data_IF_962594666141
#
_entry.id   IF_962594666141
#
_cell.length_a   1.000
_cell.length_b   1.000
_cell.length_c   1.000
_cell.angle_alpha   90.00
_cell.angle_beta   90.00
_cell.angle_gamma   90.00
#
_symmetry.space_group_name_H-M   'P 1'
#
loop_
_entity.id
_entity.type
_entity.pdbx_description
1 polymer ?
#
# COMPACT_ATOMS: atom_id res chain seq x y z
N UNK A 1 -9.27 -72.84 -57.63
CA UNK A 1 -10.68 -73.17 -57.55
C UNK A 1 -11.49 -71.75 -57.13
N UNK A 2 -12.50 -71.49 -58.39
CA UNK A 2 -13.50 -70.29 -58.15
C UNK A 2 -13.16 -68.39 -58.45
N UNK A 3 -13.79 -67.96 -59.17
CA UNK A 3 -13.51 -66.57 -59.48
C UNK A 3 -14.83 -65.76 -58.36
N UNK A 4 -14.77 -64.30 -58.35
CA UNK A 4 -15.82 -63.41 -58.56
C UNK A 4 -15.76 -62.51 -57.45
N UNK A 5 -15.43 -60.98 -58.19
CA UNK A 5 -16.17 -60.01 -58.87
C UNK A 5 -17.12 -59.53 -57.78
N UNK A 6 -16.67 -57.98 -58.11
CA UNK A 6 -17.68 -56.91 -57.96
C UNK A 6 -18.52 -56.36 -56.47
N UNK A 7 -18.48 -54.87 -56.33
CA UNK A 7 -18.93 -54.05 -57.27
C UNK A 7 -18.50 -52.59 -56.04
N UNK A 8 -18.84 -51.44 -57.22
CA UNK A 8 -18.95 -49.97 -56.22
C UNK A 8 -20.24 -49.75 -56.22
N UNK A 9 -20.41 -48.21 -55.70
CA UNK A 9 -21.25 -47.73 -55.45
C UNK A 9 -21.54 -47.18 -53.85
N UNK A 10 -22.64 -45.83 -53.92
CA UNK A 10 -22.12 -44.49 -54.27
C UNK A 10 -22.75 -43.50 -53.79
N UNK A 11 -22.44 -42.71 -53.50
CA UNK A 11 -23.29 -41.10 -52.99
C UNK A 11 -24.34 -41.01 -51.94
N UNK A 12 -24.52 -40.10 -51.06
CA UNK A 12 -25.46 -39.36 -50.87
C UNK A 12 -25.41 -38.91 -49.49
N UNK A 13 -24.88 -37.21 -49.48
CA UNK A 13 -25.37 -35.74 -48.56
C UNK A 13 -26.82 -36.14 -48.16
N UNK A 14 -26.55 -35.86 -47.00
CA UNK A 14 -27.78 -35.53 -45.57
C UNK A 14 -27.53 -34.77 -44.74
N UNK A 15 -27.33 -33.59 -44.64
CA UNK A 15 -27.65 -32.97 -43.53
C UNK A 15 -29.43 -32.81 -43.09
N UNK A 16 -29.64 -33.09 -41.61
CA UNK A 16 -30.60 -32.44 -40.84
C UNK A 16 -30.48 -31.37 -39.35
N UNK A 17 -30.99 -30.89 -39.00
CA UNK A 17 -31.67 -29.23 -38.58
C UNK A 17 -31.26 -28.37 -37.76
N UNK A 18 -31.43 -27.28 -37.79
CA UNK A 18 -31.16 -26.45 -36.82
C UNK A 18 -32.71 -26.32 -35.94
N UNK A 19 -32.29 -26.02 -34.39
CA UNK A 19 -33.29 -25.80 -33.59
C UNK A 19 -33.29 -24.91 -32.77
N UNK A 20 -33.82 -23.56 -33.07
CA UNK A 20 -33.67 -22.35 -31.65
C UNK A 20 -34.62 -22.83 -30.51
N UNK A 21 -34.56 -21.80 -29.40
CA UNK A 21 -34.68 -21.39 -29.09
C UNK A 21 -34.44 -20.42 -27.85
N UNK A 22 -34.32 -19.02 -28.47
CA UNK A 22 -35.59 -17.86 -28.20
C UNK A 22 -35.33 -17.88 -26.77
N UNK A 23 -35.21 -16.56 -26.75
CA UNK A 23 -34.87 -15.42 -25.48
C UNK A 23 -36.21 -14.96 -24.77
N UNK A 24 -36.32 -14.51 -23.37
CA UNK A 24 -37.49 -13.69 -23.13
C UNK A 24 -37.06 -12.07 -23.15
N UNK A 25 -37.95 -11.46 -23.87
CA UNK A 25 -38.16 -10.22 -23.11
C UNK A 25 -39.40 -9.81 -22.57
N UNK A 26 -39.37 -9.21 -21.96
CA UNK A 26 -40.09 -7.85 -21.51
C UNK A 26 -40.72 -7.34 -20.15
N UNK A 27 -41.07 -6.37 -19.93
CA UNK A 27 -40.95 -5.05 -20.47
C UNK A 27 -40.55 -4.09 -19.20
N UNK A 28 -40.05 -2.87 -20.06
CA UNK A 28 -40.30 -1.35 -19.01
C UNK A 28 -41.62 -0.86 -18.51
N UNK A 29 -41.17 -0.55 -17.55
CA UNK A 29 -41.92 1.05 -17.10
C UNK A 29 -41.04 1.76 -15.93
N UNK A 30 -41.46 3.28 -16.16
CA UNK A 30 -40.38 4.10 -15.42
C UNK A 30 -41.56 4.32 -14.01
N UNK A 31 -40.87 4.46 -12.92
CA UNK A 31 -41.29 5.63 -11.99
C UNK A 31 -40.17 5.87 -11.08
N UNK A 32 -38.92 6.67 -10.94
CA UNK A 32 -38.56 7.40 -9.86
C UNK A 32 -39.30 7.22 -8.62
N UNK A 33 -38.80 7.04 -7.11
CA UNK A 33 -38.69 7.77 -5.99
C UNK A 33 -37.49 8.18 -5.13
N UNK A 34 -37.29 8.91 -4.94
CA UNK A 34 -36.56 9.58 -3.76
C UNK A 34 -35.49 8.75 -2.65
N UNK A 35 -34.07 8.69 -3.00
CA UNK A 35 -33.66 8.40 -1.74
C UNK A 35 -33.45 8.78 -0.36
N UNK A 36 -33.77 8.61 0.79
CA UNK A 36 -33.40 9.24 2.30
C UNK A 36 -31.85 9.30 2.48
N UNK A 37 -31.43 10.27 2.68
CA UNK A 37 -30.25 10.45 3.20
C UNK A 37 -30.07 10.30 4.41
N UNK A 38 -28.85 9.21 4.75
CA UNK A 38 -28.76 9.34 5.90
C UNK A 38 -27.39 8.75 5.95
N UNK A 39 -26.69 10.32 6.40
CA UNK A 39 -25.42 10.48 6.36
C UNK A 39 -24.91 9.84 8.07
N UNK A 40 -23.52 8.98 7.60
CA UNK A 40 -23.06 8.90 8.67
C UNK A 40 -21.15 8.77 7.87
N UNK A 41 -20.38 9.15 7.96
CA UNK A 41 -19.84 10.03 8.52
C UNK A 41 -18.33 9.13 9.39
N UNK A 42 -17.56 10.43 9.49
CA UNK A 42 -15.83 9.87 9.77
C UNK A 42 -15.00 9.06 8.73
N UNK A 43 -13.56 9.53 8.50
CA UNK A 43 -12.81 10.76 8.85
C UNK A 43 -11.32 10.12 8.73
N UNK A 44 -10.62 10.81 8.24
CA UNK A 44 -9.03 10.85 8.98
C UNK A 44 -8.76 12.25 8.08
N UNK A 45 -8.27 12.84 9.21
CA UNK A 45 -7.69 14.18 9.66
C UNK A 45 -6.52 14.73 8.58
N UNK A 46 -6.81 16.03 7.37
CA UNK A 46 -5.51 16.61 6.91
C UNK A 46 -5.15 17.34 8.51
N UNK A 47 -3.77 17.11 8.89
CA UNK A 47 -3.37 17.83 9.61
C UNK A 47 -2.35 19.35 9.09
N UNK A 48 -3.11 20.07 9.06
CA UNK A 48 -2.45 21.19 8.40
C UNK A 48 -1.27 21.88 9.20
N UNK A 49 -0.37 21.57 8.53
CA UNK A 49 0.72 22.47 9.08
C UNK A 49 0.99 23.89 8.37
N UNK A 50 0.27 24.67 9.35
CA UNK A 50 0.22 26.50 9.72
C UNK A 50 0.96 26.83 10.83
N UNK A 51 2.64 26.68 11.18
CA UNK A 51 3.15 27.77 12.11
C UNK A 51 2.72 29.34 11.56
N UNK A 52 2.22 29.74 12.67
CA UNK A 52 1.77 31.60 12.81
C UNK A 52 3.37 32.12 12.61
N UNK A 53 3.42 33.15 11.95
CA UNK A 53 4.43 34.21 12.13
C UNK A 53 3.62 35.56 12.06
N UNK A 54 4.02 36.98 13.12
CA UNK A 54 3.57 37.28 13.74
C UNK A 54 3.35 38.97 13.23
N UNK A 55 2.43 39.37 13.40
CA UNK A 55 1.55 41.06 13.69
C UNK A 55 2.59 41.97 13.33
N UNK A 56 2.15 43.23 12.94
CA UNK A 56 1.52 44.60 13.52
C UNK A 56 0.59 44.99 12.97
N UNK A 57 -0.54 46.11 14.02
CA UNK A 57 -1.51 46.76 14.35
C UNK A 57 -2.61 47.45 13.73
N UNK A 58 -3.71 47.37 13.85
CA UNK A 58 -4.56 49.00 14.14
C UNK A 58 -5.70 48.72 15.11
N UNK A 59 -5.63 49.80 15.94
CA UNK A 59 -6.82 50.21 16.69
C UNK A 59 -7.88 49.96 17.05
N UNK A 60 -8.66 49.79 18.24
CA UNK A 60 -9.45 50.94 18.86
C UNK A 60 -9.81 50.47 20.17
N UNK A 61 -9.77 51.33 20.92
CA UNK A 61 -10.44 51.69 22.22
C UNK A 61 -11.49 50.97 23.21
N UNK A 62 -11.56 50.85 24.46
CA UNK A 62 -12.44 51.97 25.16
C UNK A 62 -12.23 51.33 26.94
N UNK A 63 -11.84 52.23 27.70
CA UNK A 63 -12.68 52.44 29.12
C UNK A 63 -12.08 51.35 30.47
N UNK A 64 -10.93 51.96 31.13
CA UNK A 64 -11.81 52.39 32.61
C UNK A 64 -11.50 51.26 33.51
N UNK A 65 -10.96 51.23 34.83
CA UNK A 65 -10.81 51.96 35.82
C UNK A 65 -10.06 51.45 36.88
N UNK A 66 -8.56 51.41 37.48
CA UNK A 66 -8.33 51.66 38.79
C UNK A 66 -8.63 50.18 39.58
N UNK A 67 -7.35 49.67 40.63
CA UNK A 67 -6.44 50.53 41.78
C UNK A 67 -5.34 49.43 42.16
N UNK A 68 -4.40 49.65 41.61
CA UNK A 68 -3.46 49.96 43.62
C UNK A 68 -3.29 48.57 44.21
N UNK A 69 -2.47 48.21 44.08
CA UNK A 69 -1.45 48.26 45.47
C UNK A 69 -0.40 46.73 45.66
N UNK A 70 1.05 47.12 46.36
CA UNK A 70 2.19 46.63 46.48
C UNK A 70 1.82 44.99 47.13
N UNK A 71 3.04 44.15 47.04
CA UNK A 71 3.66 43.70 48.17
C UNK A 71 4.06 42.26 47.24
N UNK A 72 5.33 42.04 47.45
CA UNK A 72 6.76 41.25 48.32
C UNK A 72 6.38 39.59 47.87
N UNK A 73 7.64 39.42 47.43
CA UNK A 73 7.81 38.21 47.65
C UNK A 73 8.15 37.68 48.82
N UNK A 74 7.85 36.17 49.13
CA UNK A 74 9.89 35.31 49.28
C UNK A 74 9.60 34.27 49.04
N UNK A 75 10.50 33.44 48.67
CA UNK A 75 10.84 32.25 47.88
C UNK A 75 10.53 31.01 49.61
N UNK A 76 10.59 29.85 49.29
CA UNK A 76 10.54 28.30 50.26
C UNK A 76 10.18 27.09 49.79
N UNK A 77 10.75 26.82 49.07
CA UNK A 77 11.17 24.94 49.22
C UNK A 77 9.87 23.84 48.92
N UNK A 78 9.93 23.29 48.48
CA UNK A 78 9.33 22.04 47.79
C UNK A 78 8.64 21.54 49.19
N UNK A 79 7.76 20.74 48.27
CA UNK A 79 6.93 19.29 49.26
C UNK A 79 6.38 18.98 47.56
N UNK A 80 6.36 18.01 47.24
CA UNK A 80 5.56 16.99 46.42
C UNK A 80 4.24 16.71 47.13
N UNK A 81 3.38 16.43 46.40
CA UNK A 81 2.14 15.58 46.78
C UNK A 81 0.72 16.50 47.63
N UNK A 82 0.15 17.56 46.45
CA UNK A 82 -0.72 18.25 46.43
C UNK A 82 -1.49 18.44 45.02
N UNK A 83 -2.15 17.58 44.02
CA UNK A 83 -2.70 18.10 42.60
C UNK A 83 -4.05 16.99 42.25
N UNK A 84 -4.36 16.62 43.37
CA UNK A 84 -5.82 15.81 43.16
C UNK A 84 -6.90 16.67 43.46
N UNK A 85 -6.75 17.57 43.98
CA UNK A 85 -7.83 18.22 44.38
C UNK A 85 -7.87 19.83 44.43
N UNK A 86 -7.08 20.33 43.04
CA UNK A 86 -7.69 21.50 43.02
C UNK A 86 -9.21 22.43 42.96
N UNK A 87 -9.84 22.96 43.88
CA UNK A 87 -10.32 23.86 44.26
C UNK A 87 -11.75 24.40 43.17
N UNK A 88 -12.68 23.54 43.44
CA UNK A 88 -14.15 24.00 42.62
C UNK A 88 -14.29 25.16 43.61
N UNK A 89 -14.10 26.56 42.87
CA UNK A 89 -14.88 28.21 43.21
C UNK A 89 -15.52 28.19 41.95
N UNK A 90 -16.91 27.82 42.34
CA UNK A 90 -18.16 28.08 41.69
C UNK A 90 -19.14 27.39 42.23
N UNK A 91 -20.35 27.96 42.37
CA UNK A 91 -21.81 27.62 43.05
C UNK A 91 -22.60 26.52 42.32
N UNK A 92 -21.73 25.57 41.94
CA UNK A 92 -22.18 24.67 41.36
C UNK A 92 -23.86 24.46 40.39
N UNK A 93 -24.46 24.95 40.39
CA UNK A 93 -25.61 25.85 39.38
C UNK A 93 -25.59 26.71 38.52
N UNK A 94 -24.40 27.92 38.33
CA UNK A 94 -24.55 29.16 37.60
C UNK A 94 -22.99 28.79 37.00
N UNK A 95 -22.19 27.97 37.43
CA UNK A 95 -20.53 28.13 36.89
C UNK A 95 -20.01 27.36 36.14
N UNK A 96 -19.83 28.50 35.06
CA UNK A 96 -19.48 27.57 33.75
C UNK A 96 -18.47 26.58 33.82
N UNK A 97 -18.63 25.21 33.45
CA UNK A 97 -18.15 24.19 33.32
C UNK A 97 -16.49 24.51 32.24
N UNK A 98 -15.46 24.76 33.26
CA UNK A 98 -14.37 24.96 32.59
C UNK A 98 -13.41 23.49 32.62
N UNK A 99 -13.42 22.94 31.50
CA UNK A 99 -12.96 21.50 31.60
C UNK A 99 -11.07 21.55 31.86
N UNK A 100 -10.74 20.94 33.04
CA UNK A 100 -9.22 20.59 33.44
C UNK A 100 -8.59 20.65 31.87
N UNK A 101 -7.34 21.68 32.20
CA UNK A 101 -6.23 21.96 30.88
C UNK A 101 -5.72 20.56 31.06
N UNK A 102 -5.86 19.89 29.80
CA UNK A 102 -5.21 18.52 29.33
C UNK A 102 -4.07 18.85 29.30
N UNK A 103 -2.41 19.16 29.89
CA UNK A 103 -1.20 19.06 29.54
C UNK A 103 -0.84 18.10 28.28
N UNK A 104 -0.41 18.57 26.98
CA UNK A 104 -0.41 17.52 26.01
C UNK A 104 0.93 16.27 26.86
N UNK A 105 0.75 15.29 26.32
CA UNK A 105 1.92 14.26 26.72
C UNK A 105 2.64 14.76 26.12
N UNK A 106 4.26 14.55 26.66
CA UNK A 106 5.16 14.47 26.20
C UNK A 106 6.24 13.72 25.09
N UNK A 107 5.32 12.58 25.25
CA UNK A 107 5.30 11.33 24.30
C UNK A 107 4.41 11.51 23.39
N UNK A 108 5.01 11.83 22.08
CA UNK A 108 4.91 11.86 20.96
C UNK A 108 4.41 10.46 20.95
N UNK A 109 3.25 10.15 19.60
CA UNK A 109 2.98 8.94 19.56
C UNK A 109 4.09 7.93 19.03
N UNK A 110 4.29 6.88 19.52
CA UNK A 110 5.45 6.11 19.13
C UNK A 110 5.65 5.19 17.88
N UNK A 111 6.48 6.65 16.53
CA UNK A 111 6.30 6.00 15.31
C UNK A 111 7.05 4.56 15.16
N UNK A 112 6.12 3.89 14.14
CA UNK A 112 6.44 2.90 14.10
C UNK A 112 8.20 2.29 13.88
N UNK A 113 8.89 1.31 13.89
CA UNK A 113 10.09 1.10 13.61
C UNK A 113 10.07 1.00 12.30
N UNK A 114 12.00 1.29 11.59
CA UNK A 114 12.14 0.93 10.40
C UNK A 114 11.74 -0.46 10.11
N UNK A 115 11.35 -1.01 8.61
CA UNK A 115 11.16 -2.13 7.75
C UNK A 115 12.30 -2.48 7.65
N UNK A 116 12.28 -4.02 8.14
CA UNK A 116 13.77 -4.69 7.77
C UNK A 116 13.23 -6.10 6.94
N UNK A 117 13.61 -5.96 5.62
CA UNK A 117 13.64 -6.86 4.78
C UNK A 117 14.54 -8.46 5.06
N UNK A 118 14.41 -9.21 5.31
CA UNK A 118 15.09 -10.44 5.58
C UNK A 118 14.90 -11.88 4.34
N UNK A 119 15.83 -12.00 3.97
CA UNK A 119 15.67 -13.77 3.63
C UNK A 119 16.22 -13.78 2.32
N UNK A 120 16.57 -12.60 2.17
CA UNK A 120 17.54 -12.80 0.70
C UNK A 120 18.80 -14.13 0.87
N UNK A 121 19.01 -14.59 0.01
CA UNK A 121 20.42 -15.27 0.12
C UNK A 121 21.60 -14.45 -0.74
N UNK A 122 22.52 -14.52 -0.16
CA UNK A 122 24.08 -13.68 0.00
C UNK A 122 24.80 -13.40 -1.42
N UNK A 123 24.42 -14.59 -2.33
CA UNK A 123 24.60 -13.92 -3.65
C UNK A 123 23.70 -13.50 -4.49
N UNK A 124 22.51 -12.98 -3.97
CA UNK A 124 20.76 -12.73 -4.63
C UNK A 124 21.87 -10.83 -4.59
N UNK A 125 22.01 -10.71 -5.72
CA UNK A 125 22.41 -9.08 -6.40
C UNK A 125 21.26 -7.95 -6.46
N UNK A 126 21.85 -6.78 -5.71
CA UNK A 126 20.95 -5.94 -5.39
C UNK A 126 19.63 -5.59 -6.58
N UNK A 127 19.91 -6.04 -8.14
CA UNK A 127 19.20 -5.72 -9.10
C UNK A 127 18.09 -6.91 -9.03
N UNK A 128 18.49 -8.05 -8.71
CA UNK A 128 17.57 -9.17 -8.57
C UNK A 128 16.54 -9.11 -7.02
N UNK A 129 16.58 -7.93 -6.03
CA UNK A 129 16.23 -7.77 -4.88
C UNK A 129 14.35 -6.63 -5.78
N UNK A 130 13.64 -7.43 -6.23
CA UNK A 130 12.53 -6.15 -6.31
C UNK A 130 11.79 -5.72 -5.45
N UNK A 131 11.27 -6.39 -4.09
CA UNK A 131 10.87 -5.17 -2.93
C UNK A 131 12.12 -4.44 -2.04
N UNK A 132 11.94 -3.09 -2.59
CA UNK A 132 13.15 -2.08 -1.81
C UNK A 132 12.18 -2.04 -0.30
N UNK A 133 13.18 -1.02 0.21
CA UNK A 133 12.25 -0.82 2.13
C UNK A 133 11.20 0.42 1.51
N UNK A 134 11.58 1.39 0.63
CA UNK A 134 10.46 2.51 0.30
C UNK A 134 9.05 2.25 -0.07
N UNK A 135 9.21 0.70 -1.04
CA UNK A 135 8.03 0.52 -1.93
C UNK A 135 7.39 -0.40 -0.22
N UNK A 136 7.86 -1.31 0.36
CA UNK A 136 7.38 -2.10 1.51
C UNK A 136 6.86 -0.89 2.58
N UNK A 137 7.52 0.17 2.74
CA UNK A 137 7.06 0.83 4.20
C UNK A 137 5.80 2.16 3.39
N UNK A 138 5.56 2.39 1.84
CA UNK A 138 4.06 2.39 1.25
C UNK A 138 2.89 1.59 1.71
N UNK A 139 3.74 -0.25 0.79
CA UNK A 139 2.73 -0.85 0.97
C UNK A 139 2.08 -1.43 2.86
N UNK A 140 2.88 -0.79 3.56
CA UNK A 140 2.24 -1.07 5.16
C UNK A 140 1.95 -0.22 5.84
N UNK A 141 1.41 0.95 4.96
CA UNK A 141 0.78 2.16 5.22
C UNK A 141 -0.93 1.29 5.21
N UNK A 142 -1.01 0.47 4.06
CA UNK A 142 -2.07 -0.13 4.15
C UNK A 142 -2.48 -1.11 4.52
N UNK A 143 -1.88 -1.77 4.90
CA UNK A 143 -1.44 -3.36 5.69
C UNK A 143 -2.75 -2.77 6.90
N UNK A 144 -3.11 -3.88 7.20
CA UNK A 144 -4.28 -3.92 8.45
C UNK A 144 -3.26 -3.72 10.00
N UNK A 145 -3.66 -2.81 10.85
CA UNK A 145 -2.93 -2.00 12.12
C UNK A 145 -2.20 -3.03 12.87
N UNK A 146 -2.93 -4.34 12.66
CA UNK A 146 -2.35 -5.36 13.76
C UNK A 146 -0.89 -6.64 12.87
N UNK A 147 -0.74 -5.93 11.68
CA UNK A 147 0.25 -6.34 11.17
C UNK A 147 1.46 -5.19 10.40
N UNK A 148 1.21 -3.71 10.43
CA UNK A 148 1.63 -2.74 10.60
C UNK A 148 3.06 -2.43 11.65
N UNK A 149 2.40 -3.42 13.18
CA UNK A 149 3.06 -3.16 14.21
C UNK A 149 4.89 -4.23 13.70
N UNK A 150 4.56 -5.15 13.25
CA UNK A 150 5.53 -5.95 12.46
C UNK A 150 6.91 -5.31 11.51
N UNK A 151 7.80 -5.17 12.00
CA UNK A 151 8.84 -4.18 11.89
C UNK A 151 10.14 -5.20 10.51
N UNK A 152 9.59 -6.22 10.61
CA UNK A 152 10.39 -7.85 9.88
C UNK A 152 9.47 -8.40 9.44
N UNK A 153 9.80 -8.00 7.44
CA UNK A 153 9.15 -8.85 6.51
C UNK A 153 10.09 -9.79 5.81
N UNK A 154 9.72 -11.28 6.04
CA UNK A 154 10.30 -12.78 5.85
C UNK A 154 10.21 -13.26 4.17
N UNK A 155 11.00 -12.85 3.59
CA UNK A 155 10.95 -13.78 1.65
C UNK A 155 10.63 -14.99 1.93
N UNK A 156 9.48 -15.21 1.49
CA UNK A 156 8.91 -16.94 1.21
C UNK A 156 9.45 -17.42 0.26
N UNK A 157 9.43 -17.00 -0.58
CA UNK A 157 9.96 -17.09 -2.10
C UNK A 157 10.38 -15.76 -3.00
N UNK A 158 11.49 -16.62 -4.16
CA UNK A 158 11.89 -15.07 -5.01
C UNK A 158 12.18 -16.29 -6.59
N UNK A 159 11.72 -15.93 -7.45
CA UNK A 159 11.87 -16.21 -8.86
C UNK A 159 13.46 -16.29 -8.97
N UNK A 160 14.19 -15.55 -8.51
CA UNK A 160 15.68 -16.25 -8.59
C UNK A 160 16.19 -17.00 -8.10
N UNK A 161 15.93 -17.08 -6.90
CA UNK A 161 16.52 -17.70 -5.67
C UNK A 161 15.98 -19.38 -5.44
N UNK A 162 14.52 -19.40 -5.86
CA UNK A 162 13.81 -20.57 -6.46
C UNK A 162 13.29 -21.18 -7.36
N UNK A 163 13.27 -20.50 -8.26
CA UNK A 163 13.13 -21.16 -9.83
C UNK A 163 11.93 -20.88 -10.04
N UNK A 164 11.54 -20.67 -11.63
CA UNK A 164 9.97 -20.52 -12.05
C UNK A 164 9.15 -21.36 -12.44
N UNK A 165 8.30 -21.83 -11.07
CA UNK A 165 7.46 -22.96 -10.52
C UNK A 165 6.56 -22.40 -9.46
N UNK A 166 4.90 -21.88 -9.52
CA UNK A 166 3.87 -21.91 -9.11
C UNK A 166 3.65 -22.52 -7.85
N UNK A 167 4.20 -23.80 -8.27
CA UNK A 167 4.00 -25.12 -7.61
C UNK A 167 5.12 -25.10 -6.49
N UNK A 168 6.34 -24.87 -6.55
CA UNK A 168 7.54 -24.38 -5.95
C UNK A 168 7.09 -23.38 -5.03
N UNK A 169 6.26 -22.06 -5.15
CA UNK A 169 5.44 -20.84 -4.48
C UNK A 169 4.62 -21.37 -3.58
N UNK A 170 3.98 -22.51 -3.89
CA UNK A 170 2.96 -23.26 -3.53
C UNK A 170 3.18 -23.94 -1.82
N UNK A 171 4.52 -24.38 -2.02
CA UNK A 171 4.95 -25.98 -1.06
C UNK A 171 6.07 -24.51 -0.37
N UNK A 172 6.42 -23.68 -0.75
CA UNK A 172 7.42 -22.59 0.46
C UNK A 172 5.94 -22.01 1.90
N UNK A 173 4.77 -21.66 0.50
CA UNK A 173 3.75 -21.02 1.96
C UNK A 173 2.78 -21.74 2.58
N UNK A 174 3.14 -23.04 2.36
CA UNK A 174 2.36 -24.46 3.41
C UNK A 174 2.88 -23.57 4.95
N UNK A 175 4.17 -23.44 4.97
CA UNK A 175 4.70 -23.61 6.41
C UNK A 175 3.69 -22.46 7.51
N UNK A 176 2.95 -21.14 6.56
CA UNK A 176 2.94 -20.63 7.12
C UNK A 176 0.95 -20.42 7.36
N UNK A 177 0.50 -21.59 6.40
CA UNK A 177 -0.58 -21.89 6.31
C UNK A 177 -1.79 -22.09 7.73
N UNK A 178 -2.91 -21.36 7.64
CA UNK A 178 -3.89 -21.52 8.85
C UNK A 178 -2.89 -19.98 10.08
N UNK A 179 -1.87 -19.67 9.82
CA UNK A 179 -1.24 -18.56 10.94
C UNK A 179 -1.60 -17.19 10.60
N UNK A 180 -2.15 -16.46 11.50
CA UNK A 180 -2.46 -14.84 11.37
C UNK A 180 -1.52 -14.03 10.93
N UNK A 181 -0.98 -14.55 9.61
CA UNK A 181 0.00 -13.56 8.70
C UNK A 181 -0.57 -12.98 7.75
N UNK A 182 0.01 -12.08 6.69
CA UNK A 182 -0.41 -11.34 5.91
C UNK A 182 1.07 -11.62 4.88
N UNK A 183 0.17 -11.54 3.36
CA UNK A 183 1.61 -11.58 2.32
C UNK A 183 1.65 -10.53 1.21
N UNK A 184 2.64 -10.42 1.00
CA UNK A 184 3.01 -9.50 -0.32
C UNK A 184 3.82 -10.01 -1.70
N UNK A 185 2.85 -10.26 -2.93
CA UNK A 185 3.42 -10.34 -3.84
C UNK A 185 4.03 -9.29 -4.68
N UNK A 186 5.10 -9.69 -5.02
CA UNK A 186 5.93 -8.54 -5.79
C UNK A 186 5.82 -8.82 -7.40
N UNK A 187 6.01 -8.53 -8.46
CA UNK A 187 6.00 -8.59 -9.85
C UNK A 187 6.91 -7.42 -9.99
N UNK A 188 8.06 -7.49 -11.08
CA UNK A 188 8.69 -7.23 -11.93
C UNK A 188 8.58 -7.38 -13.63
N UNK A 189 7.98 -6.80 -14.42
CA UNK A 189 7.71 -7.12 -15.63
C UNK A 189 9.43 -6.51 -16.28
N UNK A 190 8.74 -7.01 -17.81
CA UNK A 190 10.12 -6.62 -18.73
C UNK A 190 9.98 -5.10 -18.93
N UNK A 191 9.56 -4.24 -18.31
CA UNK A 191 9.80 -2.85 -18.53
C UNK A 191 10.22 -2.31 -17.15
N UNK A 192 10.81 -3.38 -16.25
CA UNK A 192 10.81 -2.91 -15.04
C UNK A 192 10.01 -2.42 -14.12
N UNK A 193 8.73 -2.39 -14.62
CA UNK A 193 7.08 -1.84 -13.60
C UNK A 193 7.54 -2.73 -12.58
N UNK A 194 7.44 -2.19 -11.55
CA UNK A 194 7.11 -3.14 -9.87
C UNK A 194 5.80 -3.08 -9.55
N UNK A 195 5.00 -4.04 -9.47
CA UNK A 195 3.26 -4.08 -8.84
C UNK A 195 3.07 -5.11 -8.62
N UNK A 196 1.95 -5.64 -7.78
CA UNK A 196 1.66 -6.87 -7.37
C UNK A 196 0.40 -6.85 -6.60
N UNK A 197 0.51 -7.72 -5.51
CA UNK A 197 -0.91 -7.45 -4.22
C UNK A 197 -0.58 -7.82 -2.66
N UNK A 198 -1.69 -7.26 -1.90
CA UNK A 198 -1.52 -7.89 -0.76
C UNK A 198 -2.41 -9.31 -0.45
N UNK A 199 -2.07 -9.68 -0.43
CA UNK A 199 -2.87 -11.53 0.38
C UNK A 199 -3.55 -11.82 1.54
N UNK A 200 -4.76 -11.58 1.54
CA UNK A 200 -4.74 -11.87 3.38
C UNK A 200 -4.77 -13.35 3.86
N UNK A 201 -4.53 -14.21 3.03
CA UNK A 201 -4.40 -15.92 3.01
C UNK A 201 -3.05 -16.55 2.38
N UNK A 202 -3.36 -17.78 2.60
CA UNK A 202 -1.55 -18.24 2.15
C UNK A 202 -1.89 -18.91 0.87
N UNK A 203 -1.60 -18.60 0.01
CA UNK A 203 -1.08 -18.61 -1.31
C UNK A 203 -1.55 -19.93 -1.70
N UNK A 204 -2.53 -21.01 -2.05
CA UNK A 204 -2.54 -22.40 -2.26
C UNK A 204 -3.66 -23.05 -3.20
N UNK A 205 -3.65 -24.05 -3.93
CA UNK A 205 -4.74 -24.49 -5.21
C UNK A 205 -6.08 -24.41 -4.05
N UNK A 206 -7.13 -23.74 -4.95
CA UNK A 206 -7.86 -23.70 -3.55
C UNK A 206 -9.44 -24.20 -5.26
N UNK A 207 -10.57 -24.54 -4.75
CA UNK A 207 -11.66 -25.21 -5.77
C UNK A 207 -12.70 -23.61 -5.86
N UNK A 208 -12.29 -22.41 -4.66
CA UNK A 208 -13.04 -21.19 -4.87
C UNK A 208 -12.36 -20.16 -4.66
N UNK A 209 -12.58 -19.09 -5.24
CA UNK A 209 -11.88 -17.97 -4.39
C UNK A 209 -11.96 -17.80 -2.81
N UNK A 210 -10.84 -17.38 -2.29
CA UNK A 210 -10.68 -17.11 -0.99
C UNK A 210 -9.96 -15.83 -0.87
N UNK A 211 -9.52 -15.79 0.83
CA UNK A 211 -8.99 -14.38 1.00
C UNK A 211 -10.24 -13.04 1.46
N UNK A 212 -10.16 -12.24 1.77
CA UNK A 212 -10.92 -11.45 2.61
C UNK A 212 -10.95 -9.48 2.18
N UNK A 213 -11.68 -9.33 2.25
CA UNK A 213 -11.68 -7.53 1.56
C UNK A 213 -10.16 -6.57 2.33
N UNK A 214 -9.62 -7.09 3.07
CA UNK A 214 -8.03 -6.38 3.10
C UNK A 214 -7.37 -6.39 1.75
N UNK A 215 -7.19 -7.35 1.37
CA UNK A 215 -6.81 -7.66 -0.11
C UNK A 215 -7.09 -6.48 -0.54
N UNK A 216 -5.77 -6.12 -1.44
CA UNK A 216 -5.76 -4.76 -2.40
C UNK A 216 -4.41 -5.17 -3.40
N UNK A 217 -4.75 -4.72 -4.61
CA UNK A 217 -3.61 -4.27 -5.71
C UNK A 217 -2.73 -3.45 -5.06
N UNK A 218 -1.21 -3.31 -5.83
CA UNK A 218 -0.45 -2.22 -5.77
C UNK A 218 0.06 -1.67 -7.24
N UNK A 219 0.89 -0.61 -7.55
CA UNK A 219 1.74 -0.40 -8.45
C UNK A 219 2.53 0.52 -8.14
N UNK A 220 3.67 0.42 -8.36
CA UNK A 220 4.80 1.74 -7.82
C UNK A 220 5.74 1.69 -9.12
N UNK A 221 6.55 3.37 -9.36
CA UNK A 221 7.47 3.27 -10.53
C UNK A 221 8.10 4.29 -9.92
N UNK A 222 9.60 3.74 -9.85
CA UNK A 222 10.58 4.97 -9.60
C UNK A 222 11.25 5.54 -10.44
N UNK A 223 11.26 7.02 -9.89
CA UNK A 223 12.00 8.31 -10.78
C UNK A 223 12.85 8.65 -10.24
N UNK A 224 13.51 9.22 -11.66
CA UNK A 224 15.12 9.94 -10.97
C UNK A 224 14.38 11.41 -10.25
N UNK A 225 14.56 11.63 -8.87
CA UNK A 225 13.98 12.84 -8.31
C UNK A 225 14.61 14.08 -9.34
N UNK A 226 13.32 14.39 -9.58
CA UNK A 226 13.04 16.18 -10.27
C UNK A 226 13.60 16.91 -9.14
N UNK A 227 13.79 18.04 -9.17
CA UNK A 227 13.40 18.60 -8.14
C UNK A 227 12.19 19.35 -7.78
N UNK A 228 12.27 19.48 -6.41
CA UNK A 228 10.39 19.35 -5.95
C UNK A 228 9.65 20.44 -7.10
N UNK A 229 8.47 20.25 -7.45
CA UNK A 229 8.20 21.02 -8.38
C UNK A 229 6.99 22.23 -7.65
N UNK A 230 6.88 23.11 -8.11
CA UNK A 230 6.15 24.17 -7.15
C UNK A 230 4.98 24.04 -6.68
N UNK A 231 4.60 23.17 -5.66
CA UNK A 231 3.45 22.82 -5.25
C UNK A 231 2.18 23.29 -6.48
N UNK A 232 1.88 22.34 -7.29
CA UNK A 232 1.01 22.01 -8.27
C UNK A 232 0.32 21.37 -7.69
N UNK A 233 -0.89 22.03 -7.60
CA UNK A 233 -2.26 21.01 -7.35
C UNK A 233 -2.52 20.14 -7.79
N UNK A 234 -2.14 18.68 -7.72
CA UNK A 234 -2.74 17.71 -8.12
C UNK A 234 -3.89 17.10 -7.29
N UNK A 235 -5.01 17.82 -8.05
CA UNK A 235 -5.86 17.44 -7.74
C UNK A 235 -6.52 16.29 -8.43
N UNK A 236 -6.18 15.88 -9.89
CA UNK A 236 -6.56 14.67 -10.65
C UNK A 236 -6.07 13.34 -10.13
N UNK A 237 -6.81 12.53 -9.17
CA UNK A 237 -6.84 10.79 -9.34
C UNK A 237 -6.41 10.34 -7.41
N UNK A 238 -7.25 10.40 -7.26
CA UNK A 238 -7.57 10.34 -5.13
C UNK A 238 -6.37 9.04 -4.76
N UNK A 239 -5.66 8.00 -6.01
CA UNK A 239 -5.03 6.74 -5.53
C UNK A 239 -3.13 6.69 -6.10
N UNK A 240 -3.16 7.97 -6.24
CA UNK A 240 -1.83 7.95 -5.99
C UNK A 240 -0.92 8.78 -4.42
N UNK A 241 0.39 8.27 -4.18
CA UNK A 241 0.77 8.84 -3.05
C UNK A 241 2.54 8.69 -3.88
N UNK A 242 3.02 9.54 -3.78
CA UNK A 242 4.55 10.49 -4.30
C UNK A 242 5.31 10.52 -2.46
N UNK A 243 6.11 9.61 -2.38
CA UNK A 243 7.32 9.15 -1.48
C UNK A 243 8.66 9.67 -2.03
N UNK A 244 9.53 10.36 -1.27
CA UNK A 244 11.12 10.82 -1.86
C UNK A 244 11.89 9.85 -1.46
N UNK A 245 12.51 8.96 -1.40
CA UNK A 245 13.69 7.85 -1.01
C UNK A 245 15.43 8.79 -1.46
N UNK A 246 15.74 8.71 -0.42
CA UNK A 246 17.30 8.74 -0.56
C UNK A 246 18.12 7.81 -0.64
N UNK A 247 18.93 7.22 -1.91
CA UNK A 247 19.70 6.09 -1.81
C UNK A 247 21.43 6.41 -1.64
N UNK A 248 21.26 6.07 0.17
CA UNK A 248 22.38 6.24 0.29
C UNK A 248 23.39 5.02 0.13
N UNK A 249 23.86 5.16 -1.18
CA UNK A 249 24.76 3.98 -2.15
C UNK A 249 26.19 3.90 -0.75
N UNK A 250 25.61 2.83 -0.02
CA UNK A 250 27.31 2.17 0.52
C UNK A 250 26.48 1.43 1.96
N UNK A 251 27.00 0.46 2.78
CA UNK A 251 26.77 -0.13 3.40
C UNK A 251 26.71 0.11 4.12
N UNK A 252 25.21 -0.45 5.42
CA UNK A 252 25.38 -0.24 6.49
C UNK A 252 26.13 -0.22 7.88
N UNK A 253 26.86 0.55 7.91
CA UNK A 253 28.00 0.34 9.11
C UNK A 253 27.71 1.85 9.99
N UNK A 254 27.32 1.17 11.41
CA UNK A 254 26.73 2.07 12.06
C UNK A 254 27.32 2.96 12.83
N UNK A 255 27.74 4.36 12.71
CA UNK A 255 28.38 5.47 12.80
C UNK A 255 27.19 6.49 12.87
N UNK A 256 27.37 7.14 13.57
CA UNK A 256 26.03 8.66 13.78
C UNK A 256 27.82 9.30 14.32
N UNK A 257 27.95 9.98 12.57
CA UNK A 257 28.86 11.60 12.47
C UNK A 257 28.25 12.19 11.77
N UNK A 258 26.90 13.01 12.26
CA UNK A 258 26.97 14.57 12.12
C UNK A 258 28.15 15.32 12.39
N UNK A 259 28.77 16.00 11.39
CA UNK A 259 29.88 16.76 11.36
C UNK A 259 31.28 16.06 10.87
N UNK A 260 31.33 16.00 9.69
CA UNK A 260 32.80 15.76 8.91
C UNK A 260 32.74 16.99 8.11
N UNK A 261 34.05 17.75 8.06
CA UNK A 261 34.05 18.84 7.10
C UNK A 261 34.58 17.97 6.13
N UNK A 262 34.01 18.56 4.75
CA UNK A 262 34.08 17.94 3.04
C UNK A 262 35.49 17.56 2.66
N UNK A 263 35.66 16.64 2.10
CA UNK A 263 37.29 16.44 2.15
C UNK A 263 37.40 17.41 1.04
N UNK A 264 38.72 17.90 0.94
CA UNK A 264 39.67 18.69 0.45
C UNK A 264 40.09 18.17 -0.84
N UNK A 265 40.45 18.38 -2.19
CA UNK A 265 41.35 18.14 -3.06
C UNK A 265 42.64 18.54 -2.64
N UNK A 266 43.67 17.46 -2.63
CA UNK A 266 44.93 17.49 -1.79
C UNK A 266 46.20 18.47 -3.22
N UNK A 267 45.69 19.24 -4.58
CA UNK A 267 46.18 19.42 -5.71
C UNK A 267 45.43 20.28 -6.22
N UNK A 268 44.00 21.06 -5.54
CA UNK A 268 43.38 22.13 -5.92
C UNK A 268 43.13 23.09 -4.85
N UNK A 269 43.08 22.55 -3.65
CA UNK A 269 42.47 23.03 -2.53
C UNK A 269 41.06 23.68 -2.15
N UNK A 270 40.03 23.21 -3.53
CA UNK A 270 38.42 22.97 -3.68
C UNK A 270 38.24 22.20 -2.88
N UNK A 271 37.05 22.47 -2.19
CA UNK A 271 36.16 21.77 -1.58
C UNK A 271 35.41 20.69 -2.54
N UNK A 272 35.57 20.08 -2.47
CA UNK A 272 34.89 18.17 -3.28
C UNK A 272 33.40 18.87 -3.01
N UNK A 273 32.01 18.73 -3.77
CA UNK A 273 30.94 18.66 -3.42
C UNK A 273 30.90 17.31 -2.98
N UNK A 274 30.24 17.15 -1.51
CA UNK A 274 29.64 16.02 -1.68
C UNK A 274 29.14 15.22 -2.36
N UNK A 275 29.31 13.27 -2.07
CA UNK A 275 28.49 13.30 -3.72
C UNK A 275 27.27 13.04 -3.45
N UNK A 276 26.07 14.11 -4.64
CA UNK A 276 24.96 14.03 -4.54
C UNK A 276 24.36 12.83 -4.50
N UNK A 277 23.47 12.52 -3.02
CA UNK A 277 22.88 11.64 -2.66
C UNK A 277 22.17 11.79 -4.33
N UNK A 278 21.55 10.52 -4.66
CA UNK A 278 20.40 10.45 -5.49
C UNK A 278 19.63 9.76 -5.26
N UNK A 279 19.10 10.65 -5.05
CA UNK A 279 17.41 10.65 -4.38
C UNK A 279 16.26 10.11 -5.66
N UNK A 280 15.54 9.15 -5.25
CA UNK A 280 14.78 8.53 -6.30
C UNK A 280 13.20 9.25 -5.79
N UNK A 281 12.31 9.25 -6.37
CA UNK A 281 10.44 9.39 -6.05
C UNK A 281 10.56 8.54 -6.49
N UNK A 282 9.68 7.57 -5.33
CA UNK A 282 8.67 6.52 -5.42
C UNK A 282 7.16 7.45 -5.69
N UNK A 283 5.99 6.68 -6.76
CA UNK A 283 5.06 6.66 -7.23
C UNK A 283 4.09 5.72 -6.78
N UNK A 284 3.48 5.69 -5.84
CA UNK A 284 3.27 4.52 -5.32
C UNK A 284 1.52 4.71 -5.72
N UNK A 285 0.87 3.67 -6.31
CA UNK A 285 -0.64 3.29 -6.42
C UNK A 285 -1.09 2.65 -5.47
N UNK A 286 -2.18 2.57 -4.85
CA UNK A 286 -3.30 1.19 -4.48
C UNK A 286 -4.53 1.58 -4.45
N UNK A 287 -4.95 0.40 -5.27
CA UNK A 287 -6.46 -0.19 -5.53
C UNK A 287 -6.91 -1.19 -4.43
N UNK A 288 -7.83 -0.59 -3.24
CA UNK A 288 -8.17 -0.87 -2.71
C UNK A 288 -9.31 -1.97 -2.67
N UNK A 289 -10.09 -2.86 -1.93
CA UNK A 289 -11.17 -3.92 -2.15
C UNK A 289 -12.21 -2.96 -2.77
N UNK A 290 -13.18 -2.95 -3.66
CA UNK A 290 -14.54 -2.27 -3.93
C UNK A 290 -15.67 -2.92 -2.91
N UNK A 291 -15.65 -4.21 -2.53
CA UNK A 291 -17.47 -4.59 -1.89
C UNK A 291 -17.97 -4.85 -2.89
N UNK A 292 -17.77 -4.80 -4.17
CA UNK A 292 -18.56 -5.42 -5.47
C UNK A 292 -18.64 -6.56 -5.57
N UNK A 293 -17.58 -7.54 -5.69
CA UNK A 293 -17.60 -9.35 -4.83
C UNK A 293 -16.58 -9.46 -4.47
N UNK A 294 -16.37 -10.96 -3.67
CA UNK A 294 -15.65 -11.34 -3.10
C UNK A 294 -14.26 -12.22 -3.99
N UNK A 295 -14.37 -11.99 -4.99
CA UNK A 295 -13.73 -12.76 -5.98
C UNK A 295 -11.88 -12.28 -5.54
N UNK A 296 -11.40 -12.36 -4.42
CA UNK A 296 -9.86 -11.63 -3.99
C UNK A 296 -8.52 -12.61 -4.69
N UNK A 297 -8.57 -14.01 -4.13
CA UNK A 297 -7.78 -14.88 -4.78
C UNK A 297 -8.28 -16.23 -4.94
N UNK A 298 -7.77 -16.30 -6.57
CA UNK A 298 -8.14 -17.51 -6.57
C UNK A 298 -6.88 -18.12 -7.65
N UNK A 299 -6.46 -19.71 -7.01
CA UNK A 299 -5.40 -20.18 -7.38
C UNK A 299 -5.73 -21.88 -7.72
N UNK A 300 -4.98 -22.08 -8.85
CA UNK A 300 -4.89 -23.37 -9.22
C UNK A 300 -3.68 -23.43 -9.44
N UNK A 301 -3.39 -24.86 -10.32
CA UNK A 301 -2.30 -25.57 -10.60
C UNK A 301 -1.31 -25.11 -11.76
N UNK A 302 -2.37 -24.41 -12.59
CA UNK A 302 -2.23 -23.51 -13.45
C UNK A 302 -2.00 -22.27 -13.89
N UNK A 303 -2.05 -21.76 -12.50
CA UNK A 303 -2.35 -20.21 -12.61
C UNK A 303 -2.37 -19.86 -10.89
N UNK A 304 -2.11 -18.36 -10.45
CA UNK A 304 -2.53 -17.70 -9.42
C UNK A 304 -2.92 -16.03 -10.27
N UNK A 305 -4.19 -16.13 -9.39
CA UNK A 305 -4.66 -14.66 -9.44
C UNK A 305 -5.57 -14.26 -8.34
N UNK A 306 -5.36 -12.45 -8.25
CA UNK A 306 -5.68 -11.81 -7.38
C UNK A 306 -6.38 -10.85 -8.41
N UNK A 307 -7.84 -10.85 -7.58
CA UNK A 307 -8.99 -9.44 -8.08
C UNK A 307 -9.97 -10.32 -9.46
N UNK A 308 -10.76 -10.83 -9.55
CA UNK A 308 -11.76 -11.28 -10.22
C UNK A 308 -12.73 -10.17 -10.74
N UNK A 309 -14.03 -10.28 -11.52
CA UNK A 309 -15.07 -10.14 -12.21
C UNK A 309 -14.86 -9.81 -13.80
N UNK A 310 -16.20 -10.07 -14.37
CA UNK A 310 -16.04 -9.91 -16.22
C UNK A 310 -15.62 -10.68 -16.47
N UNK A 311 -14.94 -11.96 -16.32
CA UNK A 311 -13.54 -12.07 -16.98
C UNK A 311 -12.38 -11.70 -17.10
N UNK A 312 -12.00 -10.98 -16.75
CA UNK A 312 -10.83 -10.56 -16.54
C UNK A 312 -10.43 -10.32 -14.65
N UNK A 313 -9.07 -10.41 -14.78
CA UNK A 313 -7.92 -10.65 -13.64
C UNK A 313 -7.29 -9.10 -13.21
N UNK A 314 -7.37 -8.55 -12.18
CA UNK A 314 -6.70 -7.70 -11.82
C UNK A 314 -5.43 -7.71 -11.66
N UNK A 315 -4.83 -8.90 -11.84
CA UNK A 315 -3.46 -9.99 -11.46
C UNK A 315 -3.88 -11.42 -11.79
N UNK A 316 -3.04 -12.08 -12.87
CA UNK A 316 -3.00 -13.15 -13.22
C UNK A 316 -1.32 -13.94 -13.91
N UNK A 317 -0.72 -14.75 -13.13
CA UNK A 317 0.23 -15.08 -13.49
C UNK A 317 0.34 -16.71 -13.46
N UNK A 318 0.67 -17.33 -14.75
CA UNK A 318 0.66 -18.28 -15.14
C UNK A 318 1.82 -19.12 -14.10
N UNK A 319 1.15 -20.67 -14.24
CA UNK A 319 2.51 -21.84 -13.27
C UNK A 319 3.76 -21.93 -13.73
N UNK A 320 4.53 -21.49 -14.72
CA UNK A 320 5.94 -21.25 -14.83
C UNK A 320 6.51 -19.97 -14.36
N UNK A 321 5.76 -19.13 -13.85
CA UNK A 321 6.10 -17.53 -13.17
C UNK A 321 6.44 -16.61 -14.78
N UNK A 322 6.51 -16.78 -15.84
CA UNK A 322 7.03 -16.47 -17.05
C UNK A 322 5.81 -15.27 -18.09
N UNK A 323 5.26 -15.63 -17.39
CA UNK A 323 3.76 -14.91 -18.60
C UNK A 323 2.95 -14.66 -17.40
N UNK A 324 2.17 -12.82 -17.01
CA UNK A 324 1.53 -12.72 -16.77
C UNK A 324 -0.21 -11.98 -17.83
N UNK A 325 -0.96 -11.34 -16.98
CA UNK A 325 -1.80 -10.72 -17.15
C UNK A 325 -2.59 -9.84 -16.34
N UNK A 326 -3.00 -8.38 -16.46
CA UNK A 326 -3.49 -7.32 -15.54
C UNK A 326 -4.51 -6.39 -16.82
N UNK A 327 -5.95 -6.88 -16.17
CA UNK A 327 -6.83 -5.90 -16.45
C UNK A 327 -7.58 -5.02 -15.15
N UNK A 328 -8.55 -4.62 -15.76
CA UNK A 328 -9.55 -3.92 -14.80
C UNK A 328 -10.69 -5.18 -14.15
N UNK A 329 -10.36 -5.54 -13.57
CA UNK A 329 -11.74 -6.14 -12.18
C UNK A 329 -12.61 -4.90 -11.13
N UNK A 330 -13.58 -5.93 -11.16
CA UNK A 330 -14.89 -4.90 -10.42
C UNK A 330 -14.12 -5.22 -8.90
N UNK A 331 -13.41 -6.22 -8.47
CA UNK A 331 -12.99 -6.39 -7.14
C UNK A 331 -12.13 -5.47 -6.56
N UNK A 332 -11.18 -4.70 -7.14
CA UNK A 332 -10.52 -3.78 -6.97
C UNK A 332 -10.71 -2.36 -7.60
N UNK A 333 -11.82 -2.36 -8.48
CA UNK A 333 -11.40 -1.39 -9.81
C UNK A 333 -10.23 -0.71 -10.09
N UNK A 334 -9.27 -1.53 -10.42
CA UNK A 334 -7.47 -1.08 -10.72
C UNK A 334 -7.83 -1.15 -12.10
N UNK A 335 -6.73 -0.07 -12.61
CA UNK A 335 -6.36 0.03 -13.87
C UNK A 335 -5.48 -1.16 -14.60
N UNK A 336 -4.93 -1.61 -15.68
CA UNK A 336 -3.58 -2.29 -15.37
C UNK A 336 -2.41 -1.71 -14.93
N UNK A 337 -2.10 -3.13 -14.26
CA UNK A 337 -0.60 -2.54 -13.41
C UNK A 337 0.58 -2.72 -14.04
N UNK A 338 1.00 -3.41 -15.09
CA UNK A 338 1.91 -3.07 -16.21
C UNK A 338 1.42 -2.31 -17.03
N UNK A 339 2.89 -1.52 -17.43
CA UNK A 339 3.19 -0.79 -18.42
C UNK A 339 3.13 -1.24 -19.79
N UNK A 340 3.70 -2.33 -19.79
CA UNK A 340 3.34 -3.03 -21.40
C UNK A 340 2.14 -3.54 -21.77
N UNK A 341 1.45 -2.98 -20.81
CA UNK A 341 -0.38 -3.09 -21.02
C UNK A 341 -0.94 -4.47 -20.39
N UNK A 342 -1.61 -5.20 -20.97
CA UNK A 342 -2.91 -6.48 -20.64
C UNK A 342 -2.09 -7.66 -19.69
N UNK A 343 -1.17 -7.81 -21.13
CA UNK A 343 -0.21 -8.85 -21.01
C UNK A 343 1.10 -8.62 -21.08
N UNK A 344 1.90 -9.37 -19.81
CA UNK A 344 3.55 -8.74 -19.91
C UNK A 344 4.16 -10.28 -19.77
N UNK A 345 5.38 -9.70 -19.83
CA UNK A 345 6.62 -10.58 -19.48
C UNK A 345 7.29 -10.72 -18.15
N UNK A 346 7.02 -11.87 -17.23
CA UNK A 346 7.40 -11.83 -16.06
C UNK A 346 9.28 -11.57 -15.78
N UNK A 347 9.91 -10.55 -15.07
CA UNK A 347 11.42 -10.87 -15.30
C UNK A 347 11.79 -11.34 -13.82
N UNK A 348 10.86 -11.04 -12.76
CA UNK A 348 10.60 -11.31 -11.28
C UNK A 348 9.53 -11.74 -10.52
N UNK A 349 9.85 -12.30 -9.58
CA UNK A 349 8.43 -12.29 -8.57
C UNK A 349 8.82 -12.61 -6.84
N UNK A 350 8.53 -11.90 -6.25
CA UNK A 350 9.25 -12.12 -4.91
C UNK A 350 7.16 -12.36 -4.32
N UNK A 351 7.15 -13.16 -2.94
CA UNK A 351 6.39 -13.74 -1.81
C UNK A 351 7.08 -13.18 -0.90
N UNK A 352 6.53 -12.35 -0.03
CA UNK A 352 7.23 -11.65 1.50
C UNK A 352 5.50 -12.30 2.35
N UNK A 353 6.27 -12.57 3.76
CA UNK A 353 5.10 -13.32 4.27
C UNK A 353 5.33 -11.35 5.97
N UNK A 354 4.42 -11.30 6.36
CA UNK A 354 4.07 -10.19 7.51
C UNK A 354 3.29 -10.47 8.58
N UNK A 355 3.94 -10.66 9.88
CA UNK A 355 3.34 -10.89 11.23
C UNK A 355 4.03 -12.71 11.25
N UNK A 356 5.09 -13.02 10.75
CA UNK A 356 5.23 -14.49 10.73
C UNK A 356 6.76 -14.46 12.04
N UNK A 357 6.41 -13.42 13.34
CA UNK A 357 7.41 -13.09 14.25
C UNK A 357 6.90 -14.33 15.92
#
# INVERSE_FOLDING_TARGET
MTNHHHSQGNLIDVSPPSSGYSTPQHPYAANAPQAPAASYGFGSAVLGLWRRLSSPDEQQQQQQQQQQQDGFKPAGATSMVSSMFSSISGDGINGAFTPPRRQASPVGLPSLGALSLVGFHYDTQPEQQLLNRGIAEEIRTFLPERLKISDSWRLVYSLYQNGSSLGTLYKLCDEYRGRRVGYVLVVRDGTDSTFGAYLTDTPHPAHSYYGTGECFLWRAELHAALPPPPSADTSDLDNYRVTTIASTGAADDGSSSHLAPAPIDPTTNKAVPPPVAQTQSIRFQNFSYSGINDYCIQSETGFLSVGGGNGKYGLWLNDSLSKGRSGECETFLNRPLSDEGEKFDIMGVELWVIGAS
#
